data_IF_975741262793
#
_entry.id   IF_975741262793
#
_cell.length_a   1.000
_cell.length_b   1.000
_cell.length_c   1.000
_cell.angle_alpha   90.00
_cell.angle_beta   90.00
_cell.angle_gamma   90.00
#
_symmetry.space_group_name_H-M   'P 1'
#
loop_
_entity.id
_entity.type
_entity.pdbx_description
1 polymer ?
#
# COMPACT_ATOMS: atom_id res chain seq x y z
N UNK A 1 -12.91 -16.58 -4.31
CA UNK A 1 -11.89 -15.37 -4.20
C UNK A 1 -10.56 -15.76 -4.09
N UNK A 2 -9.78 -14.79 -4.70
CA UNK A 2 -8.32 -14.43 -4.79
C UNK A 2 -7.53 -13.68 -4.09
N UNK A 3 -6.42 -14.51 -2.99
CA UNK A 3 -5.39 -13.34 -2.68
C UNK A 3 -4.52 -13.41 -3.13
N UNK A 4 -4.06 -12.11 -3.21
CA UNK A 4 -3.26 -11.20 -3.75
C UNK A 4 -1.61 -10.98 -2.33
N UNK A 5 -0.58 -12.07 -2.79
CA UNK A 5 0.69 -12.09 -2.50
C UNK A 5 1.82 -10.94 -2.85
N UNK A 6 2.19 -10.26 -1.97
CA UNK A 6 3.52 -9.72 -2.69
C UNK A 6 4.96 -9.75 -1.48
N UNK A 7 6.09 -10.70 -1.84
CA UNK A 7 6.93 -9.97 -0.63
C UNK A 7 8.32 -9.54 -1.34
N UNK A 8 8.91 -8.66 -0.65
CA UNK A 8 10.14 -7.50 -1.74
C UNK A 8 11.34 -7.29 0.03
N UNK A 9 12.09 -7.48 -0.45
CA UNK A 9 13.20 -6.71 0.47
C UNK A 9 13.62 -5.70 0.44
N UNK A 10 14.08 -4.73 1.45
CA UNK A 10 14.28 -3.59 1.13
C UNK A 10 15.15 -3.21 1.75
N UNK A 11 16.47 -2.55 1.19
CA UNK A 11 17.44 -1.76 2.01
C UNK A 11 17.38 -0.64 3.09
N UNK A 12 16.69 -0.67 4.17
CA UNK A 12 16.05 0.42 4.75
C UNK A 12 15.80 -0.26 5.99
N UNK A 13 16.28 0.66 7.17
CA UNK A 13 15.69 0.25 8.93
C UNK A 13 14.02 -0.03 9.08
N UNK A 14 13.63 -1.01 9.22
CA UNK A 14 11.95 -1.70 9.45
C UNK A 14 11.34 -0.42 10.28
N UNK A 15 11.99 0.35 10.86
CA UNK A 15 10.87 1.74 11.19
C UNK A 15 10.38 2.80 9.90
N UNK A 16 11.68 3.13 9.36
CA UNK A 16 11.75 3.82 8.03
C UNK A 16 10.65 3.44 7.05
N UNK A 17 10.76 1.87 6.93
CA UNK A 17 10.02 1.37 6.27
C UNK A 17 8.64 1.39 6.50
N UNK A 18 8.33 1.48 7.69
CA UNK A 18 6.71 1.63 8.82
C UNK A 18 6.17 2.62 8.19
N UNK A 19 7.03 3.79 8.57
CA UNK A 19 6.94 4.69 8.36
C UNK A 19 6.68 5.55 7.04
N UNK A 20 6.69 4.80 5.94
CA UNK A 20 6.58 5.10 4.80
C UNK A 20 5.16 4.16 3.98
N UNK A 21 4.51 3.48 4.78
CA UNK A 21 3.08 2.63 4.97
C UNK A 21 2.51 3.39 5.69
N UNK A 22 2.43 3.68 7.04
CA UNK A 22 1.81 4.25 8.49
C UNK A 22 1.85 5.77 8.50
N UNK A 23 2.32 6.59 7.33
CA UNK A 23 2.13 8.25 7.62
C UNK A 23 1.67 8.76 5.95
N UNK A 24 1.22 10.02 6.02
CA UNK A 24 0.63 10.57 5.14
C UNK A 24 1.65 10.88 4.16
N UNK A 25 2.62 11.31 4.43
CA UNK A 25 4.33 12.10 3.81
C UNK A 25 4.69 10.54 2.81
N UNK A 26 4.19 9.47 4.04
CA UNK A 26 5.31 8.07 3.14
C UNK A 26 4.77 8.14 2.46
N UNK A 27 3.20 7.64 2.39
CA UNK A 27 2.29 7.10 1.06
C UNK A 27 2.12 7.95 0.17
N UNK A 28 2.11 10.05 0.24
CA UNK A 28 2.34 10.19 -0.55
C UNK A 28 3.61 10.27 -1.67
N UNK A 29 4.57 9.88 -0.47
CA UNK A 29 5.70 9.81 -1.47
C UNK A 29 5.61 8.31 -2.96
N UNK A 30 5.32 7.50 -2.45
CA UNK A 30 5.53 6.28 -3.38
C UNK A 30 3.92 5.46 -4.04
N UNK A 31 2.65 6.20 -3.25
CA UNK A 31 1.57 5.28 -3.98
C UNK A 31 1.02 6.45 -4.63
N UNK A 32 0.14 7.71 -4.17
CA UNK A 32 -0.39 8.50 -4.50
C UNK A 32 -0.54 10.09 -3.64
N UNK A 33 -0.21 11.20 -4.38
CA UNK A 33 -0.05 12.61 -3.28
C UNK A 33 -1.54 12.38 -2.92
N UNK A 34 -2.70 12.00 -3.10
CA UNK A 34 -3.50 12.32 -3.05
C UNK A 34 -3.95 11.32 -1.34
N UNK A 35 -2.95 11.47 -0.45
CA UNK A 35 -3.45 10.33 0.76
C UNK A 35 -3.67 11.21 1.89
N UNK A 36 -4.66 10.88 3.02
CA UNK A 36 -4.86 10.81 4.16
C UNK A 36 -4.66 9.88 4.78
N UNK A 37 -4.08 10.13 6.18
CA UNK A 37 -4.01 8.52 7.14
C UNK A 37 -3.80 9.20 8.76
N UNK A 38 -5.33 8.45 9.32
CA UNK A 38 -4.85 8.60 10.63
C UNK A 38 -4.32 7.60 11.10
N UNK A 39 -3.19 7.34 11.91
CA UNK A 39 -2.32 6.53 12.37
C UNK A 39 -2.42 6.38 13.89
N UNK A 40 -4.06 5.62 14.15
CA UNK A 40 -4.06 5.16 15.14
C UNK A 40 -5.14 3.87 14.74
N UNK A 41 -5.47 2.72 15.54
CA UNK A 41 -6.47 1.78 15.50
C UNK A 41 -7.96 2.57 15.40
N UNK A 42 -8.59 2.01 14.38
CA UNK A 42 -9.79 2.53 13.81
C UNK A 42 -10.05 3.78 13.38
N UNK A 43 -8.93 4.25 12.81
CA UNK A 43 -8.46 6.03 12.19
C UNK A 43 -8.75 5.39 10.33
N UNK A 44 -8.92 6.64 10.09
CA UNK A 44 -9.34 6.69 8.76
C UNK A 44 -8.49 6.57 7.84
N UNK A 45 -8.40 6.42 6.67
CA UNK A 45 -7.38 6.57 5.30
C UNK A 45 -8.13 6.99 4.59
N UNK A 46 -7.57 7.51 3.36
CA UNK A 46 -8.18 7.80 1.93
C UNK A 46 -7.47 8.33 1.26
N UNK A 47 -7.59 7.70 0.12
CA UNK A 47 -6.56 7.24 -1.36
C UNK A 47 -7.32 7.75 -2.64
N UNK A 48 -6.86 8.83 -2.96
CA UNK A 48 -7.88 9.21 -4.43
C UNK A 48 -6.94 9.16 -5.56
N UNK A 49 -7.64 9.10 -7.06
CA UNK A 49 -6.91 8.54 -8.24
C UNK A 49 -7.55 9.59 -9.22
N UNK A 50 -7.06 9.87 -9.94
CA UNK A 50 -7.83 11.07 -11.66
C UNK A 50 -8.20 12.12 -10.89
N UNK A 51 -8.16 13.04 -9.86
CA UNK A 51 -8.40 13.68 -9.79
C UNK A 51 -9.58 13.67 -8.51
N UNK A 52 -9.76 12.49 -7.76
CA UNK A 52 -10.72 11.96 -7.00
C UNK A 52 -11.98 11.19 -7.76
N UNK A 53 -12.00 11.11 -9.22
CA UNK A 53 -12.80 10.22 -9.90
C UNK A 53 -12.70 8.70 -9.53
N UNK A 54 -11.99 8.26 -8.55
CA UNK A 54 -11.73 7.20 -7.56
C UNK A 54 -11.41 7.53 -6.60
N UNK A 55 -11.81 7.46 -5.21
CA UNK A 55 -11.27 7.36 -4.48
C UNK A 55 -11.54 6.01 -3.02
N UNK A 56 -10.75 5.52 -2.75
CA UNK A 56 -10.56 4.57 -1.71
C UNK A 56 -10.71 4.94 -0.11
N UNK A 57 -11.77 4.38 0.68
CA UNK A 57 -11.62 4.74 2.00
C UNK A 57 -11.32 3.41 2.59
N UNK A 58 -10.57 3.52 3.76
CA UNK A 58 -9.81 2.57 4.58
C UNK A 58 -10.13 2.50 5.75
N UNK A 59 -10.64 1.92 6.42
CA UNK A 59 -10.53 1.80 8.04
C UNK A 59 -9.40 1.00 8.42
N UNK A 60 -8.57 1.98 9.51
CA UNK A 60 -6.74 1.15 10.22
C UNK A 60 -7.36 0.04 11.52
N UNK A 61 -7.26 -1.37 10.73
CA UNK A 61 -8.18 -2.42 11.76
C UNK A 61 -6.71 -2.77 12.77
N UNK A 62 -5.68 -2.86 12.18
CA UNK A 62 -4.38 -2.75 13.13
C UNK A 62 -3.28 -2.13 12.80
N UNK A 63 -2.41 -1.90 14.15
CA UNK A 63 -1.40 -0.79 14.08
C UNK A 63 -0.60 -1.40 14.74
N UNK A 64 0.41 -2.13 14.60
CA UNK A 64 1.34 -2.52 15.48
C UNK A 64 2.93 -2.06 15.36
N UNK A 65 3.43 -0.74 15.44
CA UNK A 65 4.33 -0.57 15.20
C UNK A 65 5.95 -1.10 15.56
N UNK A 66 7.13 -1.32 14.81
CA UNK A 66 7.06 -1.21 13.37
C UNK A 66 7.07 -2.15 12.36
N UNK A 67 6.13 -3.70 12.75
CA UNK A 67 6.21 -4.84 12.21
C UNK A 67 4.84 -5.17 11.54
N UNK A 68 3.45 -4.44 11.84
CA UNK A 68 1.93 -4.95 10.84
C UNK A 68 1.62 -3.90 11.27
N UNK A 69 0.09 -3.84 9.76
CA UNK A 69 -0.50 -2.80 9.75
C UNK A 69 -1.27 -3.58 8.38
N UNK A 70 -2.76 -3.41 9.47
CA UNK A 70 -4.07 -3.76 8.76
C UNK A 70 -4.94 -3.02 8.30
N UNK A 71 -5.51 -2.64 7.27
CA UNK A 71 -6.53 -1.81 6.43
C UNK A 71 -7.63 -2.73 6.26
N UNK A 72 -8.82 -2.05 6.06
CA UNK A 72 -10.34 -2.77 5.60
C UNK A 72 -10.62 -1.78 4.61
N UNK A 73 -10.93 -2.26 3.62
CA UNK A 73 -11.45 -1.37 2.55
C UNK A 73 -13.34 -1.30 2.92
N UNK A 74 -13.61 0.20 2.96
CA UNK A 74 -14.66 0.62 3.64
C UNK A 74 -15.81 1.04 2.73
N UNK A 75 -14.98 1.75 1.28
CA UNK A 75 -15.63 2.40 0.48
C UNK A 75 -14.94 2.61 -0.40
N UNK A 76 -15.24 2.58 -1.51
CA UNK A 76 -14.47 2.23 -3.24
C UNK A 76 -15.18 1.53 -3.99
N UNK A 77 -14.40 0.99 -5.17
CA UNK A 77 -15.25 0.40 -6.07
C UNK A 77 -15.39 -1.08 -5.20
N UNK A 78 -16.57 -1.39 -5.97
CA UNK A 78 -17.26 -2.78 -5.27
C UNK A 78 -16.90 -3.65 -5.21
N UNK A 79 -15.67 -4.19 -5.84
CA UNK A 79 -14.62 -5.18 -6.31
C UNK A 79 -13.74 -5.06 -4.36
N UNK A 80 -13.57 -4.38 -4.48
CA UNK A 80 -12.93 -3.97 -3.28
C UNK A 80 -13.57 -3.62 -1.64
N UNK A 81 -14.46 -3.50 -1.73
CA UNK A 81 -15.17 -2.75 -0.56
C UNK A 81 -15.62 -3.88 0.60
N UNK A 82 -15.14 -4.63 1.70
CA UNK A 82 -15.04 -5.88 2.53
C UNK A 82 -13.35 -6.56 2.00
N UNK A 83 -12.69 -5.86 1.33
CA UNK A 83 -11.00 -6.75 1.17
C UNK A 83 -10.35 -6.18 2.26
N UNK A 84 -9.73 -6.79 2.38
CA UNK A 84 -8.44 -6.25 3.52
C UNK A 84 -6.76 -6.41 3.07
N UNK A 85 -5.84 -5.44 3.33
CA UNK A 85 -4.49 -5.41 2.44
C UNK A 85 -3.74 -5.34 4.22
N UNK A 86 -3.02 -5.86 4.30
CA UNK A 86 -1.82 -6.40 5.17
C UNK A 86 -0.23 -6.02 4.49
N UNK A 87 0.20 -5.20 5.78
CA UNK A 87 1.64 -5.31 5.21
C UNK A 87 2.42 -5.63 6.67
N UNK A 88 3.15 -6.80 6.74
CA UNK A 88 4.14 -7.66 7.63
C UNK A 88 5.54 -7.55 7.62
N UNK A 89 6.20 -6.97 8.70
CA UNK A 89 7.75 -5.94 8.27
C UNK A 89 8.36 -6.85 9.47
N UNK A 90 9.41 -8.25 8.37
CA UNK A 90 10.35 -9.07 9.34
C UNK A 90 11.48 -8.14 9.06
N UNK A 91 12.46 -7.59 10.60
CA UNK A 91 13.97 -7.39 10.03
C UNK A 91 14.49 -8.45 10.36
N UNK A 92 15.39 -8.21 8.80
CA UNK A 92 16.28 -9.64 8.29
C UNK A 92 17.64 -9.70 9.00
N UNK A 93 18.02 -8.15 9.14
CA UNK A 93 19.34 -7.66 10.05
C UNK A 93 18.97 -5.91 9.32
N UNK A 94 20.09 -5.23 10.25
CA UNK A 94 20.04 -4.34 10.65
C UNK A 94 20.48 -3.41 9.39
N UNK A 95 19.52 -2.35 9.09
CA UNK A 95 19.28 -1.53 7.66
C UNK A 95 18.50 -2.53 6.60
N UNK A 96 17.98 -3.37 6.84
CA UNK A 96 17.35 -4.57 5.83
C UNK A 96 15.46 -5.58 6.51
N UNK A 97 14.93 -5.01 5.74
CA UNK A 97 13.57 -5.34 5.94
C UNK A 97 12.88 -6.05 5.29
N UNK A 98 12.26 -7.39 5.47
CA UNK A 98 11.15 -8.06 4.23
C UNK A 98 9.78 -7.37 4.45
N UNK A 99 9.50 -6.99 3.29
CA UNK A 99 7.75 -6.66 3.64
C UNK A 99 6.85 -7.91 2.98
N UNK A 100 6.01 -8.32 3.59
CA UNK A 100 4.77 -9.27 3.16
C UNK A 100 3.90 -8.83 3.27
N UNK A 101 2.81 -8.61 1.54
CA UNK A 101 2.15 -8.11 1.55
C UNK A 101 1.12 -8.71 1.24
N UNK A 102 -0.29 -8.68 1.83
CA UNK A 102 -1.10 -9.61 1.22
C UNK A 102 -2.60 -8.63 1.22
N UNK A 103 -3.21 -8.67 0.09
CA UNK A 103 -4.60 -8.46 -0.36
C UNK A 103 -5.56 -9.35 -0.38
N UNK A 104 -6.51 -9.65 0.60
CA UNK A 104 -7.48 -10.45 0.50
C UNK A 104 -8.79 -10.53 0.06
N UNK A 105 -9.51 -11.61 -0.33
CA UNK A 105 -10.78 -11.55 -0.79
C UNK A 105 -10.95 -11.21 -1.77
N UNK A 106 -10.16 -10.70 -2.90
CA UNK A 106 -10.28 -10.03 -4.04
C UNK A 106 -11.37 -10.92 -4.91
N UNK A 107 -12.47 -10.32 -5.24
CA UNK A 107 -13.69 -11.05 -5.76
C UNK A 107 -13.94 -10.71 -7.23
N UNK A 108 -13.13 -10.28 -8.00
CA UNK A 108 -13.10 -9.43 -9.14
C UNK A 108 -13.16 -10.89 -9.74
N UNK A 109 -13.30 -10.47 -11.35
CA UNK A 109 -13.18 -10.86 -12.64
C UNK A 109 -11.44 -11.56 -12.72
N UNK A 110 -11.23 -12.40 -13.35
CA UNK A 110 -9.81 -12.72 -13.29
C UNK A 110 -9.12 -11.93 -14.26
N UNK A 111 -9.34 -11.39 -14.87
CA UNK A 111 -9.04 -9.68 -15.92
C UNK A 111 -8.29 -8.70 -14.57
N UNK A 112 -9.21 -8.70 -14.05
CA UNK A 112 -8.97 -7.63 -13.23
C UNK A 112 -8.18 -7.72 -11.72
N UNK A 113 -8.70 -9.00 -11.46
CA UNK A 113 -7.27 -9.50 -10.40
C UNK A 113 -5.62 -9.36 -11.11
N UNK A 114 -5.88 -9.99 -12.41
CA UNK A 114 -4.13 -9.69 -13.10
C UNK A 114 -3.55 -8.32 -12.93
N UNK A 115 -4.76 -7.40 -13.70
CA UNK A 115 -3.98 -6.39 -13.54
C UNK A 115 -3.67 -5.50 -12.52
N UNK A 116 -4.85 -5.80 -11.26
CA UNK A 116 -4.44 -5.84 -9.97
C UNK A 116 -3.10 -6.18 -9.15
N UNK A 117 -3.17 -7.13 -9.65
CA UNK A 117 -1.71 -7.93 -9.17
C UNK A 117 -0.52 -7.08 -9.82
N UNK A 118 -0.23 -7.21 -11.32
CA UNK A 118 0.50 -6.34 -11.75
C UNK A 118 1.14 -5.12 -11.09
N UNK A 119 -0.23 -4.13 -10.63
CA UNK A 119 -0.09 -2.59 -10.24
C UNK A 119 0.10 -3.18 -8.74
N UNK A 120 -0.26 -4.12 -8.04
CA UNK A 120 0.49 -4.10 -6.90
C UNK A 120 1.88 -4.59 -6.57
N UNK A 121 2.46 -4.99 -7.77
CA UNK A 121 3.93 -4.95 -7.94
C UNK A 121 4.91 -4.11 -8.42
N UNK A 122 4.18 -3.56 -9.33
CA UNK A 122 5.10 -1.75 -9.43
C UNK A 122 5.06 -1.11 -8.31
N UNK A 123 3.78 -1.04 -7.58
CA UNK A 123 4.00 -0.34 -6.43
C UNK A 123 4.71 -0.96 -5.41
N UNK A 124 5.05 -2.54 -4.89
CA UNK A 124 5.60 -2.69 -4.06
C UNK A 124 7.51 -2.36 -4.54
N UNK A 125 7.65 -2.36 -5.89
CA UNK A 125 8.61 -1.48 -6.69
C UNK A 125 9.51 -0.02 -6.46
N UNK A 126 8.17 0.72 -6.13
CA UNK A 126 7.97 2.44 -5.97
C UNK A 126 8.53 2.12 -4.76
N UNK A 127 8.00 1.82 -3.39
CA UNK A 127 8.23 1.73 -2.14
C UNK A 127 9.80 1.68 -2.38
N UNK A 128 10.08 0.24 -2.35
CA UNK A 128 11.43 -0.34 -2.02
C UNK A 128 12.95 0.95 -2.96
N UNK A 129 12.10 1.32 -4.07
CA UNK A 129 12.92 2.71 -4.98
C UNK A 129 13.10 3.95 -4.12
N UNK A 130 11.89 3.93 -3.30
CA UNK A 130 11.74 5.30 -2.66
C UNK A 130 12.85 4.82 -1.47
N UNK A 131 12.40 4.17 -0.90
CA UNK A 131 13.00 3.79 0.25
C UNK A 131 14.81 3.11 0.18
N UNK A 132 15.02 2.97 -0.93
CA UNK A 132 16.92 2.79 -1.19
C UNK A 132 17.24 4.16 -1.86
N UNK A 133 16.42 5.23 -1.99
CA UNK A 133 17.07 6.30 -2.73
C UNK A 133 17.05 5.98 -4.50
N UNK A 134 16.69 5.04 -4.62
CA UNK A 134 16.76 4.88 -5.89
C UNK A 134 15.44 5.46 -6.98
N UNK A 135 15.70 6.76 -7.75
CA UNK A 135 14.87 7.17 -8.63
C UNK A 135 14.01 6.10 -9.74
N UNK A 136 12.54 6.74 -9.88
CA UNK A 136 12.03 5.40 -10.53
C UNK A 136 10.23 6.33 -11.32
N UNK A 137 9.95 6.16 -11.86
CA UNK A 137 8.60 6.39 -12.65
C UNK A 137 7.49 5.87 -11.86
N UNK A 138 6.71 6.89 -11.24
CA UNK A 138 5.41 6.36 -10.71
C UNK A 138 4.59 5.98 -11.64
N UNK A 139 3.69 4.64 -10.89
CA UNK A 139 2.66 4.46 -11.58
C UNK A 139 1.73 5.46 -11.77
N UNK A 140 1.51 5.96 -10.75
CA UNK A 140 0.58 7.25 -10.39
C UNK A 140 1.24 8.82 -10.52
N UNK A 141 0.68 9.28 -11.37
CA UNK A 141 1.32 10.75 -11.73
C UNK A 141 1.29 11.71 -10.35
N UNK A 142 1.28 12.70 -10.02
CA UNK A 142 1.11 13.32 -9.70
C UNK A 142 -0.68 14.43 -9.40
N UNK A 143 -1.12 14.11 -10.43
CA UNK A 143 -2.79 14.39 -10.51
C UNK A 143 -3.20 12.82 -10.38
N UNK A 144 -2.77 11.73 -10.03
CA UNK A 144 -3.27 10.49 -9.76
C UNK A 144 -3.42 9.75 -10.76
N UNK A 145 -3.33 10.46 -12.17
CA UNK A 145 -3.61 9.75 -13.32
C UNK A 145 -2.01 8.53 -13.53
N UNK A 146 -2.60 7.55 -13.99
CA UNK A 146 -1.41 6.85 -14.87
C UNK A 146 -0.55 6.93 -15.52
N UNK A 147 0.49 6.61 -15.54
CA UNK A 147 1.63 6.68 -16.65
C UNK A 147 1.60 6.26 -17.81
#
# INVERSE_FOLDING_TARGET
>A
MTDLYHQITIEAATERVFAALATREGLQAWWTEDSVFEARPGGMAEFGFWERSVVFRMRVDELDPPHRLVWSCVNGPPDWVGTTLSFELATLEAGKTQVSFLHTDAHSAAKAIAERNTTWGCLMRQLKHHLEGIPFNPVFKVSGRLQ
#
